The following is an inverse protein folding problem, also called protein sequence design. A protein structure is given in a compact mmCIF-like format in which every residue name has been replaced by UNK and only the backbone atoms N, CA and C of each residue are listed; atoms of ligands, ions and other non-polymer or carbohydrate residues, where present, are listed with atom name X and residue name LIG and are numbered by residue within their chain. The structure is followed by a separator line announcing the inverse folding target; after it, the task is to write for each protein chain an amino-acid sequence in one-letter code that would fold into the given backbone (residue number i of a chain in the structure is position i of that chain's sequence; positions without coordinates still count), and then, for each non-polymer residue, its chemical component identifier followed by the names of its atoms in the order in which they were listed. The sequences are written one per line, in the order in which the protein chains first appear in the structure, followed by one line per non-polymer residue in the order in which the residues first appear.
data_IF_223362888824
#
_entry.id   IF_223362888824
#
_cell.length_a   1.000
_cell.length_b   1.000
_cell.length_c   1.000
_cell.angle_alpha   90.00
_cell.angle_beta   90.00
_cell.angle_gamma   90.00
#
_symmetry.space_group_name_H-M   'P 1'
#
loop_
_entity.id
_entity.type
_entity.pdbx_description
1 polymer ?
#
# COMPACT_ATOMS: atom_id res chain seq x y z
N UNK A 1 9.72 -10.95 -8.52
CA UNK A 1 9.49 -9.61 -7.90
C UNK A 1 10.83 -9.47 -8.38
N UNK A 2 11.39 -8.07 -9.20
CA UNK A 2 12.37 -7.67 -8.93
C UNK A 2 12.39 -6.74 -7.54
N UNK A 3 13.68 -5.48 -8.01
CA UNK A 3 14.20 -4.58 -6.62
C UNK A 3 13.25 -3.47 -7.05
N UNK A 4 12.52 -2.97 -8.13
CA UNK A 4 12.09 -1.65 -8.12
C UNK A 4 9.93 -2.25 -7.88
N UNK A 5 9.86 -3.27 -8.35
CA UNK A 5 8.57 -4.01 -8.00
C UNK A 5 8.92 -4.27 -6.14
N UNK A 6 9.27 -4.77 -5.40
CA UNK A 6 9.48 -4.36 -4.37
C UNK A 6 9.45 -3.24 -3.20
N UNK A 7 10.33 -2.15 -3.78
CA UNK A 7 10.24 -0.80 -3.12
C UNK A 7 8.59 -0.01 -3.55
N UNK A 8 8.18 -0.69 -5.13
CA UNK A 8 7.06 -0.18 -5.28
C UNK A 8 5.90 -0.58 -4.12
N UNK A 9 5.49 -1.89 -3.96
CA UNK A 9 5.09 -2.43 -2.64
C UNK A 9 4.75 -2.08 -1.39
N UNK A 10 6.09 -1.86 -1.16
CA UNK A 10 6.68 -1.26 0.07
C UNK A 10 6.13 0.01 0.42
N UNK A 11 6.51 0.88 -0.53
CA UNK A 11 5.58 2.58 -0.58
C UNK A 11 4.52 2.78 -0.46
N UNK A 12 3.79 1.23 -1.38
CA UNK A 12 2.29 1.43 -0.92
C UNK A 12 2.02 1.21 0.34
N UNK A 13 2.47 -0.33 0.71
CA UNK A 13 2.01 -0.99 1.80
C UNK A 13 2.49 0.36 3.05
N UNK A 14 3.53 1.25 2.83
CA UNK A 14 3.84 2.57 4.12
C UNK A 14 2.52 3.58 3.59
N UNK A 15 2.40 4.01 2.44
CA UNK A 15 0.79 4.72 2.40
C UNK A 15 0.28 4.43 3.17
N UNK A 16 -0.27 3.25 2.56
CA UNK A 16 -1.80 2.60 3.21
C UNK A 16 -1.53 2.25 4.74
N UNK A 17 -0.55 2.01 5.70
CA UNK A 17 -0.36 1.91 7.29
C UNK A 17 -0.34 3.51 7.53
N UNK A 18 0.28 4.57 6.90
CA UNK A 18 0.11 6.09 7.14
C UNK A 18 -1.20 6.60 7.60
N UNK A 19 -2.14 5.90 6.05
CA UNK A 19 -3.47 6.63 5.98
C UNK A 19 -4.87 5.75 6.95
N UNK A 20 -3.79 4.53 7.37
CA UNK A 20 -4.82 3.97 8.31
C UNK A 20 -4.44 4.44 9.92
N UNK A 21 -3.58 4.72 10.01
CA UNK A 21 -3.19 5.46 11.53
C UNK A 21 -3.47 7.37 11.32
N UNK A 22 -3.30 7.92 9.82
CA UNK A 22 -4.19 9.01 10.33
C UNK A 22 -5.71 9.13 10.62
N UNK A 23 -6.70 8.15 10.20
CA UNK A 23 -7.70 7.54 10.10
C UNK A 23 -8.79 7.12 11.11
N UNK A 24 -7.58 6.43 12.01
CA UNK A 24 -7.54 6.01 13.40
C UNK A 24 -8.17 6.89 14.34
N UNK A 25 -7.22 8.04 14.46
CA UNK A 25 -7.94 9.09 15.58
C UNK A 25 -8.38 10.51 15.03
N UNK A 26 -9.64 10.62 14.60
CA UNK A 26 -10.30 11.89 13.80
C UNK A 26 -10.06 13.08 14.24
N UNK A 27 -10.27 13.44 15.87
CA UNK A 27 -9.76 14.43 16.63
C UNK A 27 -8.72 14.92 16.07
N UNK A 28 -7.84 14.11 15.50
CA UNK A 28 -6.40 14.51 15.02
C UNK A 28 -5.82 14.42 13.79
N UNK A 29 -6.99 13.98 13.30
CA UNK A 29 -6.66 13.86 11.83
C UNK A 29 -6.43 15.17 10.81
N UNK A 30 -7.23 16.73 11.19
CA UNK A 30 -7.15 17.80 10.78
C UNK A 30 -4.79 18.04 10.94
N UNK A 31 -4.38 17.66 11.58
CA UNK A 31 -3.29 17.97 11.75
C UNK A 31 -2.09 16.62 11.25
N UNK A 32 -3.03 15.50 10.80
CA UNK A 32 -2.30 14.29 10.76
C UNK A 32 -1.98 14.42 9.25
N UNK A 33 -3.24 14.72 8.42
CA UNK A 33 -3.44 14.69 6.73
C UNK A 33 -2.54 15.01 6.13
N UNK A 34 -2.04 16.46 6.27
CA UNK A 34 -0.62 17.11 5.24
C UNK A 34 0.55 16.14 5.20
N UNK A 35 0.80 15.21 6.57
CA UNK A 35 1.78 14.35 6.48
C UNK A 35 1.81 12.98 5.66
N UNK A 36 0.30 12.92 4.68
CA UNK A 36 0.01 11.48 3.64
C UNK A 36 1.04 12.22 2.40
N UNK A 37 1.38 13.23 2.45
CA UNK A 37 1.74 14.21 1.00
C UNK A 37 2.89 13.36 0.88
N UNK A 38 3.99 13.10 1.53
CA UNK A 38 5.26 12.62 1.50
C UNK A 38 5.14 11.14 1.16
N UNK A 39 4.69 10.01 1.63
CA UNK A 39 3.97 8.66 0.92
C UNK A 39 3.22 8.26 -0.21
N UNK A 40 2.59 9.65 -0.18
CA UNK A 40 1.85 9.83 -1.41
C UNK A 40 2.58 9.70 -2.58
N UNK A 41 4.10 10.90 -2.86
CA UNK A 41 4.67 11.20 -3.68
C UNK A 41 5.67 10.35 -3.51
N UNK A 42 6.29 9.31 -2.68
CA UNK A 42 7.02 8.28 -2.54
C UNK A 42 6.36 6.57 -3.58
N UNK A 43 5.29 6.71 -2.67
CA UNK A 43 4.26 5.44 -3.97
C UNK A 43 4.41 5.82 -5.14
N UNK A 44 3.54 7.25 -5.61
CA UNK A 44 4.01 7.32 -7.10
C UNK A 44 5.17 7.22 -7.65
N UNK A 45 6.21 7.46 -7.63
CA UNK A 45 7.52 7.52 -8.05
C UNK A 45 8.00 6.26 -7.78
N UNK A 46 7.57 5.09 -6.28
CA UNK A 46 8.01 3.68 -6.84
C UNK A 46 7.48 3.16 -8.05
N UNK A 47 5.78 3.45 -7.84
CA UNK A 47 5.39 2.54 -8.93
C UNK A 47 5.59 3.24 -10.62
N UNK A 48 6.17 4.46 -10.55
CA UNK A 48 6.60 4.84 -12.04
C UNK A 48 8.09 3.81 -12.52
N UNK A 49 9.38 3.97 -11.19
CA UNK A 49 9.98 3.53 -11.26
C UNK A 49 10.06 1.72 -11.92
N UNK A 50 8.97 1.33 -11.33
CA UNK A 50 8.05 -0.35 -12.00
C UNK A 50 7.49 -0.33 -12.56
N UNK A 51 7.45 0.53 -13.44
CA UNK A 51 6.35 0.87 -14.59
C UNK A 51 4.87 -0.29 -14.37
N UNK A 52 4.41 0.70 -13.20
CA UNK A 52 3.07 0.32 -12.89
C UNK A 52 2.01 1.33 -12.83
N UNK A 53 2.59 2.61 -12.76
CA UNK A 53 1.64 3.50 -13.41
C UNK A 53 0.35 2.88 -14.34
N UNK A 54 -0.74 3.28 -14.14
CA UNK A 54 -1.43 2.98 -14.88
C UNK A 54 -1.79 1.75 -14.97
N UNK A 55 -0.92 0.37 -14.49
CA UNK A 55 -1.27 -0.85 -14.57
C UNK A 55 -1.56 -1.30 -12.97
N UNK A 56 -2.70 -1.26 -12.88
CA UNK A 56 -3.54 -1.31 -11.33
C UNK A 56 -3.68 -3.18 -11.66
N UNK A 57 -3.60 -3.49 -12.50
CA UNK A 57 -4.01 -4.85 -12.40
C UNK A 57 -3.03 -5.98 -12.25
N UNK A 58 -1.13 -5.28 -12.85
CA UNK A 58 -0.01 -6.06 -12.36
C UNK A 58 -0.06 -5.56 -10.90
N UNK A 59 0.03 -4.93 -10.72
CA UNK A 59 0.74 -4.34 -9.23
C UNK A 59 -0.74 -4.83 -8.50
N UNK A 60 -1.77 -5.42 -8.60
CA UNK A 60 -2.59 -5.98 -7.45
C UNK A 60 -1.86 -7.71 -7.39
N UNK A 61 -1.40 -8.21 -8.62
CA UNK A 61 -1.37 -9.14 -8.09
C UNK A 61 0.09 -9.48 -7.93
N UNK A 62 0.64 -8.31 -7.95
CA UNK A 62 2.00 -8.62 -6.99
C UNK A 62 1.93 -8.17 -5.44
N UNK A 63 0.92 -7.39 -5.42
CA UNK A 63 0.44 -7.18 -3.71
C UNK A 63 -0.24 -8.57 -2.99
N UNK A 64 -1.30 -9.31 -3.78
CA UNK A 64 -2.07 -10.29 -3.55
C UNK A 64 -0.66 -11.51 -3.62
N UNK A 65 -0.06 -11.80 -3.54
CA UNK A 65 1.32 -12.69 -4.11
C UNK A 65 2.13 -12.71 -2.90
N UNK A 66 2.26 -11.05 -2.18
CA UNK A 66 2.86 -11.06 -1.03
C UNK A 66 2.13 -11.29 0.65
N UNK A 67 0.65 -11.22 0.48
CA UNK A 67 -0.42 -11.16 1.63
C UNK A 67 -1.09 -12.30 1.53
N UNK A 68 -0.73 -13.56 0.91
CA UNK A 68 -2.05 -14.84 0.44
C UNK A 68 -2.85 -14.25 1.42
N UNK A 69 -4.29 -14.30 1.08
CA UNK A 69 -4.52 -13.89 1.70
C UNK A 69 -5.09 -15.34 2.95
N UNK A 70 -5.44 -14.65 4.44
CA UNK A 70 -6.16 -15.40 5.32
C UNK A 70 -7.10 -16.22 4.78
N UNK A 71 -6.97 -17.70 4.06
CA UNK A 71 -8.00 -18.36 4.11
C UNK A 71 -8.71 -18.26 5.13
N UNK A 72 -10.04 -18.01 5.56
CA UNK A 72 -10.83 -18.08 6.87
C UNK A 72 -10.83 -19.58 6.91
N UNK A 73 -10.26 -20.07 8.03
CA UNK A 73 -10.28 -21.54 8.33
C UNK A 73 -11.51 -22.28 8.30
N UNK A 74 -11.71 -23.06 7.36
CA UNK A 74 -13.04 -24.20 7.05
C UNK A 74 -12.91 -25.40 7.81
N UNK A 75 -12.47 -25.04 9.25
CA UNK A 75 -12.69 -26.21 10.64
C UNK A 75 -13.78 -25.79 11.58
N UNK A 76 -14.58 -25.15 10.84
CA UNK A 76 -15.89 -24.95 11.57
C UNK A 76 -16.77 -25.32 11.05
N UNK A 77 -17.05 -26.77 10.25
CA UNK A 77 -17.72 -27.30 10.04
C UNK A 77 -18.29 -28.83 10.64
#
# INVERSE_FOLDING_TARGET
MNASERAAVQAYLRLLQTARAVLADPPSAPRALPLLSVPMAEADAALGAAGLTGNEADFFRLVAGLHPAERPDRSAA
#
